data_IF_293680833064
#
_entry.id   IF_293680833064
#
_cell.length_a   1.000
_cell.length_b   1.000
_cell.length_c   1.000
_cell.angle_alpha   90.00
_cell.angle_beta   90.00
_cell.angle_gamma   90.00
#
_symmetry.space_group_name_H-M   'P 1'
#
loop_
_entity.id
_entity.type
_entity.pdbx_description
1 polymer ?
#
# COMPACT_ATOMS: atom_id res chain seq x y z
N UNK A 1 10.29 -0.10 -14.06
CA UNK A 1 10.14 -1.03 -14.73
C UNK A 1 9.47 -1.44 -16.21
N UNK A 2 8.84 -0.24 -16.45
CA UNK A 2 8.49 -0.19 -18.14
C UNK A 2 9.65 0.44 -19.08
N UNK A 3 11.02 1.05 -18.68
CA UNK A 3 12.45 1.07 -18.84
C UNK A 3 12.77 -0.27 -19.30
N UNK A 4 12.77 -0.80 -18.47
CA UNK A 4 13.56 -1.92 -18.65
C UNK A 4 12.58 -2.62 -19.76
N UNK A 5 11.62 -3.05 -19.68
CA UNK A 5 10.39 -3.81 -20.22
C UNK A 5 10.52 -3.25 -21.57
N UNK A 6 10.49 -1.56 -21.99
CA UNK A 6 10.46 -1.14 -23.25
C UNK A 6 11.47 -1.16 -24.37
N UNK A 7 12.64 -0.84 -23.71
CA UNK A 7 14.09 -0.80 -24.01
C UNK A 7 15.10 -2.34 -24.08
N UNK A 8 14.12 -3.15 -24.05
CA UNK A 8 14.60 -4.90 -23.78
C UNK A 8 13.58 -5.71 -24.65
N UNK A 9 13.77 -6.88 -24.99
CA UNK A 9 13.38 -8.34 -25.33
C UNK A 9 13.41 -8.97 -24.00
N UNK A 10 11.83 -8.99 -23.34
CA UNK A 10 12.22 -9.51 -21.95
C UNK A 10 10.83 -10.81 -21.91
N UNK A 11 10.95 -12.01 -21.89
CA UNK A 11 9.76 -12.63 -21.65
C UNK A 11 9.66 -13.13 -20.48
N UNK A 12 10.13 -12.69 -19.30
CA UNK A 12 9.54 -13.06 -18.12
C UNK A 12 10.30 -11.79 -17.03
N UNK A 13 9.92 -11.65 -16.42
CA UNK A 13 10.31 -10.43 -15.31
C UNK A 13 9.92 -11.65 -13.82
N UNK A 14 11.13 -11.37 -13.08
CA UNK A 14 11.31 -11.39 -11.70
C UNK A 14 11.65 -10.26 -10.74
N UNK A 15 10.14 -10.13 -10.27
CA UNK A 15 9.92 -9.19 -9.18
C UNK A 15 10.04 -9.25 -7.66
N UNK A 16 11.53 -9.66 -6.94
CA UNK A 16 11.81 -10.01 -6.20
C UNK A 16 11.56 -8.51 -5.13
N UNK A 17 10.45 -8.81 -3.84
CA UNK A 17 10.30 -7.65 -3.16
C UNK A 17 11.24 -7.98 -1.91
N UNK A 18 12.41 -6.77 -1.90
CA UNK A 18 13.13 -6.51 -0.53
C UNK A 18 12.58 -6.48 0.85
N UNK A 19 11.92 -6.79 1.68
CA UNK A 19 11.12 -6.63 2.17
C UNK A 19 11.53 -7.61 3.27
N UNK A 20 11.36 -7.62 5.10
CA UNK A 20 11.49 -8.21 6.16
C UNK A 20 10.21 -8.73 6.50
N UNK A 21 9.09 -8.69 5.89
CA UNK A 21 8.20 -9.26 6.28
C UNK A 21 6.68 -8.67 5.03
N UNK A 22 5.69 -9.55 5.24
CA UNK A 22 4.66 -9.45 4.74
C UNK A 22 3.85 -7.94 4.81
N UNK A 23 3.29 -7.11 3.99
CA UNK A 23 2.34 -5.76 4.67
C UNK A 23 1.71 -5.07 3.50
N UNK A 24 1.20 -4.44 3.72
CA UNK A 24 0.24 -3.99 2.55
C UNK A 24 1.08 -3.59 1.14
N UNK A 25 2.08 -3.15 1.26
CA UNK A 25 3.03 -2.85 -0.02
C UNK A 25 3.26 -4.09 -0.30
N UNK A 26 3.77 -5.28 0.13
CA UNK A 26 4.02 -6.55 -0.58
C UNK A 26 2.91 -7.48 -0.71
N UNK A 27 1.70 -7.03 0.11
CA UNK A 27 0.20 -8.13 -0.34
C UNK A 27 -0.71 -7.39 -1.41
N UNK A 28 -0.55 -5.87 -0.95
CA UNK A 28 -1.80 -5.05 -1.96
C UNK A 28 -1.41 -4.13 -2.55
N UNK A 29 -0.22 -3.44 -3.07
CA UNK A 29 -0.08 -1.96 -3.53
C UNK A 29 0.96 -2.32 -4.72
N UNK A 30 2.02 -3.61 -4.38
CA UNK A 30 3.09 -3.96 -6.04
C UNK A 30 2.11 -4.74 -6.02
N UNK A 31 0.93 -5.81 -6.01
CA UNK A 31 0.56 -6.78 -6.85
C UNK A 31 -0.54 -5.74 -7.99
N UNK A 32 -1.16 -4.56 -7.10
CA UNK A 32 -1.70 -3.69 -8.03
C UNK A 32 -0.87 -2.89 -9.02
N UNK A 33 0.32 -2.62 -8.60
CA UNK A 33 1.30 -1.60 -9.82
C UNK A 33 1.40 -2.88 -11.11
N UNK A 34 1.52 -4.24 -10.54
CA UNK A 34 2.23 -4.92 -11.23
C UNK A 34 1.01 -5.96 -12.33
N UNK A 35 -0.49 -5.11 -11.78
CA UNK A 35 -1.91 -6.12 -12.35
C UNK A 35 -1.99 -7.74 -12.04
N UNK A 36 -1.75 -7.98 -10.66
CA UNK A 36 -2.07 -9.10 -10.38
C UNK A 36 -3.48 -8.94 -9.46
N UNK A 37 -3.53 -7.89 -9.17
CA UNK A 37 -4.89 -7.61 -8.27
C UNK A 37 -5.25 -6.37 -9.22
N UNK A 38 -6.79 -5.69 -9.51
CA UNK A 38 -7.54 -4.52 -9.50
C UNK A 38 -7.59 -4.07 -8.42
N UNK A 39 -6.87 -2.61 -8.51
CA UNK A 39 -7.74 -1.22 -7.83
C UNK A 39 -9.08 -1.31 -7.85
N UNK A 40 -9.55 -1.61 -7.16
CA UNK A 40 -11.16 -1.64 -6.97
C UNK A 40 -11.16 -0.63 -6.13
N UNK A 41 -10.43 0.63 -5.88
CA UNK A 41 -10.50 1.47 -4.74
C UNK A 41 -11.10 1.49 -3.92
N UNK A 42 -11.47 0.36 -2.80
CA UNK A 42 -12.22 0.49 -1.69
C UNK A 42 -10.96 0.04 -0.57
N UNK A 43 -9.78 0.00 -0.52
CA UNK A 43 -9.04 0.29 0.51
C UNK A 43 -9.40 1.53 1.28
N UNK A 44 -10.28 2.41 1.31
CA UNK A 44 -10.71 3.38 2.34
C UNK A 44 -11.57 2.78 3.69
N UNK A 45 -10.91 2.56 4.69
CA UNK A 45 -11.53 3.06 6.17
C UNK A 45 -12.84 2.97 6.25
N UNK A 46 -13.58 1.67 6.55
CA UNK A 46 -14.62 1.37 6.98
C UNK A 46 -14.85 1.74 8.64
N UNK A 47 -15.44 3.16 8.55
CA UNK A 47 -15.40 3.87 9.46
C UNK A 47 -16.90 3.27 10.31
N UNK A 48 -16.85 2.59 11.24
CA UNK A 48 -18.01 1.73 11.80
C UNK A 48 -17.99 3.43 12.87
N UNK A 49 -19.22 4.00 12.35
CA UNK A 49 -20.08 4.48 12.55
C UNK A 49 -21.09 4.15 14.07
N UNK A 50 -20.47 4.26 14.99
CA UNK A 50 -21.35 3.70 16.36
C UNK A 50 -22.84 4.69 16.25
N UNK A 51 -24.09 4.14 15.81
CA UNK A 51 -24.66 5.31 16.03
C UNK A 51 -24.89 5.15 17.78
N UNK A 52 -24.80 6.86 18.75
CA UNK A 52 -25.09 6.87 19.57
C UNK A 52 -25.94 7.58 19.44
N UNK A 53 -27.65 7.19 20.17
CA UNK A 53 -28.77 7.64 19.89
C UNK A 53 -28.78 8.35 21.46
N UNK A 54 -28.39 10.27 21.69
CA UNK A 54 -28.49 10.66 22.19
C UNK A 54 -29.29 11.86 21.98
N UNK A 55 -30.52 11.43 22.70
CA UNK A 55 -32.21 12.64 22.49
C UNK A 55 -31.18 13.54 23.28
N UNK A 56 -31.15 15.27 23.01
CA UNK A 56 -31.44 16.67 23.36
C UNK A 56 -32.07 17.47 22.67
N UNK A 57 -33.36 17.88 22.82
CA UNK A 57 -34.13 18.80 22.09
C UNK A 57 -33.52 20.42 22.73
N UNK A 58 -32.71 20.97 21.59
CA UNK A 58 -32.52 22.54 22.39
C UNK A 58 -32.73 23.30 20.73
N UNK A 59 -33.92 24.08 20.59
CA UNK A 59 -33.69 24.72 19.65
C UNK A 59 -33.28 26.51 20.09
N UNK A 60 -32.42 26.37 18.69
CA UNK A 60 -31.94 27.68 18.93
C UNK A 60 -31.22 28.50 17.43
N UNK A 61 -32.19 29.07 17.30
CA UNK A 61 -31.81 29.77 15.69
C UNK A 61 -30.70 30.92 15.87
N UNK A 62 -30.05 30.46 14.78
CA UNK A 62 -28.89 31.88 14.24
C UNK A 62 -27.50 31.58 13.76
N UNK A 63 -27.66 31.48 12.16
CA UNK A 63 -26.22 31.99 12.10
C UNK A 63 -25.24 31.49 11.28
N UNK A 64 -25.45 30.96 9.84
CA UNK A 64 -24.19 30.97 9.10
C UNK A 64 -23.24 30.16 9.24
N UNK A 65 -23.51 28.69 8.98
CA UNK A 65 -22.08 27.51 8.74
C UNK A 65 -20.95 28.00 7.31
N UNK A 66 -19.77 28.86 7.53
CA UNK A 66 -18.89 28.51 7.03
C UNK A 66 -18.39 27.35 6.88
N UNK A 67 -18.71 26.78 5.83
CA UNK A 67 -18.34 25.30 5.20
C UNK A 67 -16.53 25.64 4.19
N UNK A 68 -16.00 25.89 5.73
CA UNK A 68 -14.61 25.03 5.28
C UNK A 68 -14.51 23.79 4.15
N UNK A 69 -14.59 23.92 3.14
CA UNK A 69 -14.06 22.40 1.97
C UNK A 69 -13.02 22.60 2.54
N UNK A 70 -12.46 21.42 3.48
CA UNK A 70 -10.79 20.59 3.20
C UNK A 70 -11.01 19.79 2.69
N UNK A 71 -10.44 20.39 0.89
CA UNK A 71 -10.13 19.55 0.47
C UNK A 71 -8.72 18.51 0.18
N UNK A 72 -9.38 17.70 0.72
CA UNK A 72 -8.49 16.55 1.30
C UNK A 72 -8.03 16.41 -0.36
N UNK A 73 -7.07 16.90 -1.00
CA UNK A 73 -5.83 16.53 -1.85
C UNK A 73 -5.63 15.00 -1.50
N UNK A 74 -6.15 13.95 -2.09
CA UNK A 74 -6.25 12.71 -2.53
C UNK A 74 -4.93 12.89 -3.13
N UNK A 75 -3.66 12.66 -2.54
CA UNK A 75 -2.54 12.09 -3.54
C UNK A 75 -3.13 11.06 -4.11
N UNK A 76 -3.31 10.65 -5.06
CA UNK A 76 -3.58 9.53 -5.90
C UNK A 76 -2.29 9.29 -6.41
N UNK A 77 -1.94 8.41 -5.70
CA UNK A 77 -0.77 7.83 -6.27
C UNK A 77 -1.15 7.53 -7.57
N UNK A 78 0.14 8.31 -8.62
CA UNK A 78 -0.82 7.62 -10.21
C UNK A 78 0.31 6.18 -9.82
N UNK A 79 -1.29 4.93 -9.25
CA UNK A 79 -0.11 3.26 -9.38
C UNK A 79 -0.53 2.99 -10.87
N UNK A 80 0.27 3.95 -12.12
CA UNK A 80 0.51 3.54 -13.32
C UNK A 80 0.86 2.02 -13.44
N UNK A 81 -0.70 1.36 -13.78
CA UNK A 81 -0.46 -0.26 -13.87
C UNK A 81 0.53 -0.45 -14.98
N UNK A 82 1.17 -1.63 -14.27
CA UNK A 82 2.08 -1.53 -15.76
C UNK A 82 1.33 -2.72 -16.75
N UNK A 83 1.50 -2.68 -17.85
CA UNK A 83 1.05 -3.21 -18.97
C UNK A 83 2.34 -4.14 -19.35
N UNK A 84 2.20 -5.14 -19.06
CA UNK A 84 3.72 -6.10 -19.36
C UNK A 84 2.94 -7.53 -20.36
N UNK A 85 3.19 -7.76 -21.30
CA UNK A 85 2.61 -9.08 -21.42
C UNK A 85 2.82 -10.33 -21.83
N UNK A 86 4.72 -10.19 -21.22
CA UNK A 86 5.56 -11.57 -20.55
C UNK A 86 4.87 -12.06 -19.73
N UNK A 87 5.54 -13.02 -18.76
CA UNK A 87 5.37 -13.69 -17.08
C UNK A 87 6.03 -13.27 -16.28
N UNK A 88 5.55 -12.29 -15.45
CA UNK A 88 5.39 -12.04 -13.93
C UNK A 88 5.52 -13.03 -12.84
N UNK A 89 6.96 -13.12 -12.31
CA UNK A 89 7.01 -14.47 -10.91
C UNK A 89 7.49 -13.12 -10.01
N UNK A 90 6.53 -13.38 -8.93
CA UNK A 90 6.78 -12.28 -7.75
C UNK A 90 6.64 -13.06 -6.24
N UNK A 91 7.82 -14.04 -5.71
CA UNK A 91 8.17 -14.40 -4.59
C UNK A 91 7.60 -13.76 -3.95
N UNK A 92 7.71 -14.56 -2.58
CA UNK A 92 7.58 -14.09 -1.25
C UNK A 92 8.82 -13.19 -0.49
N UNK A 93 8.35 -12.34 -0.01
CA UNK A 93 9.47 -11.59 0.99
C UNK A 93 10.77 -11.92 1.70
N UNK A 94 11.83 -11.34 2.51
CA UNK A 94 12.90 -12.15 3.00
C UNK A 94 12.38 -13.18 4.32
N UNK A 95 11.01 -12.64 4.77
CA UNK A 95 10.94 -13.36 6.32
C UNK A 95 12.06 -13.90 7.21
N UNK A 96 11.30 -14.73 7.92
CA UNK A 96 12.48 -15.28 9.13
C UNK A 96 13.43 -16.31 8.72
N UNK A 97 14.42 -15.67 7.37
CA UNK A 97 15.37 -16.02 6.93
C UNK A 97 16.92 -16.20 8.43
N UNK A 98 17.61 -17.41 7.91
CA UNK A 98 18.59 -17.84 9.07
C UNK A 98 19.31 -17.20 8.78
N UNK A 99 19.76 -16.02 7.63
CA UNK A 99 20.61 -15.43 7.13
C UNK A 99 20.93 -13.87 8.34
N UNK A 100 19.24 -13.93 7.79
CA UNK A 100 18.93 -12.04 8.66
C UNK A 100 19.59 -12.27 10.36
N UNK A 101 19.32 -13.47 10.44
CA UNK A 101 19.26 -13.82 12.30
C UNK A 101 21.11 -13.43 12.21
N UNK A 102 21.48 -14.65 11.61
CA UNK A 102 23.14 -14.08 11.92
C UNK A 102 23.61 -12.90 11.30
N UNK A 103 22.98 -11.99 10.30
CA UNK A 103 22.91 -10.54 10.52
C UNK A 103 22.72 -10.20 12.13
N UNK A 104 21.58 -9.95 12.24
CA UNK A 104 21.01 -9.18 13.39
C UNK A 104 21.92 -10.00 14.60
N UNK A 105 22.55 -11.00 14.96
CA UNK A 105 23.07 -11.40 15.99
C UNK A 105 24.68 -10.53 15.82
N UNK A 106 25.75 -10.66 14.72
CA UNK A 106 26.67 -9.89 14.57
C UNK A 106 26.38 -8.40 15.24
N UNK A 107 25.57 -7.85 14.31
CA UNK A 107 25.21 -6.60 14.67
C UNK A 107 25.12 -6.07 16.10
N UNK A 108 24.83 -7.27 16.73
CA UNK A 108 24.16 -7.15 18.40
C UNK A 108 26.05 -7.04 18.77
N UNK A 109 26.40 -7.99 18.78
CA UNK A 109 28.53 -8.29 19.23
C UNK A 109 28.87 -6.79 19.01
N UNK A 110 28.92 -6.75 17.51
CA UNK A 110 29.61 -5.36 17.11
C UNK A 110 29.21 -3.99 18.01
N UNK A 111 27.77 -3.99 19.01
CA UNK A 111 27.81 -2.73 19.56
C UNK A 111 27.84 -3.11 21.00
N UNK A 112 28.15 -4.05 21.48
CA UNK A 112 29.06 -4.37 22.84
C UNK A 112 30.57 -4.10 23.04
#
# INVERSE_FOLDING_TARGET
>A
INKLTSENEVDRLVVVPVFIAPGAHTTRDIPTILGFIEDDGSGHHHHHHHDHDHEHTHDHDHGHSHSHGHHHHHHGHDDVKMEFEGEILYPDPICDDDILIEILEDMVKDAL
#
